data_IF_778214388719
#
_entry.id   IF_778214388719
#
_cell.length_a   1.000
_cell.length_b   1.000
_cell.length_c   1.000
_cell.angle_alpha   90.00
_cell.angle_beta   90.00
_cell.angle_gamma   90.00
#
_symmetry.space_group_name_H-M   'P 1'
#
loop_
_entity.id
_entity.type
_entity.pdbx_description
1 polymer ?
#
# COMPACT_ATOMS: atom_id res chain seq x y z
N UNK A 1 -2.24 -21.68 59.24
CA UNK A 1 -2.79 -20.71 58.60
C UNK A 1 -2.44 -19.14 59.45
N UNK A 2 -0.90 -18.84 58.22
CA UNK A 2 -0.66 -17.84 58.75
C UNK A 2 -0.88 -16.81 57.66
N UNK A 3 -0.92 -15.12 57.31
CA UNK A 3 -1.35 -14.38 56.37
C UNK A 3 -0.33 -13.78 56.00
N UNK A 4 0.03 -13.77 54.64
CA UNK A 4 0.60 -12.66 53.91
C UNK A 4 0.76 -11.10 54.42
N UNK A 5 2.12 -10.64 54.96
CA UNK A 5 1.94 -9.33 54.70
C UNK A 5 1.94 -8.83 53.81
N UNK A 6 1.06 -7.46 53.82
CA UNK A 6 1.27 -6.35 52.18
C UNK A 6 2.77 -5.73 52.49
N UNK A 7 3.16 -5.83 51.09
CA UNK A 7 4.38 -5.05 50.32
C UNK A 7 4.21 -3.33 50.97
N UNK A 8 5.46 -2.36 50.92
CA UNK A 8 5.23 -0.92 51.32
C UNK A 8 5.27 -0.09 49.99
N UNK A 9 4.73 0.58 50.51
CA UNK A 9 4.43 1.69 50.06
C UNK A 9 5.34 2.57 49.38
N UNK A 10 5.12 3.16 47.96
CA UNK A 10 6.09 3.63 47.13
C UNK A 10 6.58 5.33 47.07
N UNK A 11 6.91 5.69 48.61
CA UNK A 11 7.49 7.05 49.09
C UNK A 11 9.00 6.75 49.59
N UNK A 12 9.54 5.72 49.23
CA UNK A 12 10.15 5.31 50.19
C UNK A 12 11.84 5.34 49.52
N UNK A 13 12.35 5.58 48.24
CA UNK A 13 13.24 5.01 46.97
C UNK A 13 13.63 6.65 46.98
N UNK A 14 14.04 7.47 47.44
CA UNK A 14 15.15 9.13 47.24
C UNK A 14 16.18 9.16 47.94
N UNK A 15 17.00 8.52 48.86
CA UNK A 15 18.09 9.15 49.47
C UNK A 15 19.10 8.28 49.04
N UNK A 16 19.94 8.39 48.82
CA UNK A 16 21.86 7.97 48.92
C UNK A 16 21.93 6.77 48.37
N UNK A 17 22.83 7.18 47.34
CA UNK A 17 23.42 5.92 46.30
C UNK A 17 25.25 7.26 46.09
N UNK A 18 26.09 6.98 47.33
CA UNK A 18 27.49 6.92 47.28
C UNK A 18 28.22 6.00 46.46
N UNK A 19 28.76 6.90 45.72
CA UNK A 19 29.91 6.37 44.75
C UNK A 19 31.21 5.55 45.58
N UNK A 20 31.91 4.71 44.98
CA UNK A 20 32.84 4.19 45.87
C UNK A 20 34.09 5.29 44.97
N UNK A 21 35.30 4.84 45.12
CA UNK A 21 36.21 5.56 45.20
C UNK A 21 37.04 5.16 44.10
N UNK A 22 37.71 5.58 43.39
CA UNK A 22 38.81 4.52 41.71
C UNK A 22 40.37 4.22 42.56
N UNK A 23 40.49 3.15 41.43
CA UNK A 23 41.98 2.80 41.08
C UNK A 23 42.71 3.22 40.02
N UNK A 24 44.06 3.31 39.75
CA UNK A 24 44.25 4.71 39.30
C UNK A 24 45.26 3.82 37.29
N UNK A 25 45.24 4.07 37.01
CA UNK A 25 46.19 3.69 35.31
C UNK A 25 45.91 3.29 34.12
N UNK A 26 45.27 3.98 33.35
CA UNK A 26 45.21 4.07 31.84
C UNK A 26 45.18 5.18 31.09
N UNK A 27 45.87 5.42 29.95
CA UNK A 27 46.32 7.00 29.70
C UNK A 27 45.01 7.32 28.68
N UNK A 28 45.11 8.55 28.49
CA UNK A 28 43.96 9.66 27.52
C UNK A 28 43.90 8.88 26.20
N UNK A 29 42.80 8.49 25.43
CA UNK A 29 42.80 9.21 23.94
C UNK A 29 43.04 11.01 23.44
N UNK A 30 43.76 11.21 22.62
CA UNK A 30 43.54 12.17 22.18
C UNK A 30 42.53 13.30 21.65
N UNK A 31 42.53 14.96 22.33
CA UNK A 31 41.15 14.88 21.50
C UNK A 31 40.75 15.31 20.24
N UNK A 32 39.63 15.42 19.58
CA UNK A 32 39.48 15.69 18.13
C UNK A 32 39.50 17.47 18.06
N UNK A 33 40.33 17.92 16.90
CA UNK A 33 40.85 19.21 16.66
C UNK A 33 39.52 19.91 16.04
N UNK A 34 38.96 21.33 16.56
CA UNK A 34 37.96 22.02 16.57
C UNK A 34 37.38 23.06 15.16
N UNK A 35 36.04 22.62 14.96
CA UNK A 35 35.49 24.12 14.27
C UNK A 35 35.02 24.62 15.60
N UNK A 36 34.44 25.98 15.16
CA UNK A 36 34.00 26.28 16.36
C UNK A 36 32.35 26.77 16.04
N UNK A 37 31.60 25.95 17.03
CA UNK A 37 30.04 26.12 16.98
C UNK A 37 29.49 27.76 17.52
N UNK A 38 28.96 28.75 16.65
CA UNK A 38 28.70 29.85 17.04
C UNK A 38 27.22 29.63 17.27
N UNK A 39 26.67 29.69 18.73
CA UNK A 39 25.58 30.05 19.40
C UNK A 39 24.85 31.11 18.85
N UNK A 40 23.82 30.70 17.81
CA UNK A 40 22.70 31.71 17.88
C UNK A 40 21.96 32.51 18.91
N UNK A 41 22.31 33.99 18.76
CA UNK A 41 21.49 34.68 19.94
C UNK A 41 19.83 34.58 19.98
N UNK A 42 19.35 34.44 21.20
CA UNK A 42 17.94 34.60 21.33
C UNK A 42 17.18 36.20 21.05
N UNK A 43 16.37 36.38 20.07
CA UNK A 43 16.01 37.61 20.15
C UNK A 43 14.91 38.16 20.97
N UNK A 44 14.96 39.51 21.75
CA UNK A 44 14.39 40.06 22.35
C UNK A 44 13.04 40.02 22.33
N UNK A 45 12.42 39.91 23.75
CA UNK A 45 10.96 40.05 23.63
C UNK A 45 9.98 41.72 23.02
N UNK A 46 9.46 41.22 22.48
CA UNK A 46 8.48 42.70 21.88
C UNK A 46 8.05 43.20 20.73
N UNK A 47 7.57 42.65 19.52
CA UNK A 47 7.20 42.97 18.48
C UNK A 47 5.73 42.67 18.45
N UNK A 48 4.79 43.05 17.43
CA UNK A 48 3.47 42.05 17.23
C UNK A 48 3.52 41.37 15.94
N UNK A 49 2.94 40.58 15.56
CA UNK A 49 2.90 39.48 14.22
C UNK A 49 1.96 40.16 13.11
N UNK A 50 2.36 40.29 12.15
CA UNK A 50 1.78 40.91 10.70
C UNK A 50 0.87 39.33 10.24
N UNK A 51 -0.15 39.44 9.91
CA UNK A 51 -1.02 38.04 9.40
C UNK A 51 -0.85 37.86 7.96
N UNK A 52 -0.55 35.99 7.85
CA UNK A 52 0.04 35.97 7.10
C UNK A 52 -0.77 35.51 5.63
N UNK A 53 -0.38 35.75 4.68
CA UNK A 53 -0.99 36.01 3.40
C UNK A 53 -0.11 36.21 2.13
N UNK A 54 0.02 35.46 1.30
CA UNK A 54 0.69 35.14 0.02
C UNK A 54 1.81 35.52 -0.54
N UNK A 55 3.00 34.62 -0.35
CA UNK A 55 4.33 35.08 -0.85
C UNK A 55 4.51 35.02 -2.66
N UNK A 56 4.05 36.12 -3.54
CA UNK A 56 4.58 36.74 -4.38
C UNK A 56 6.02 37.05 -4.73
N UNK A 57 6.90 36.10 -5.25
CA UNK A 57 8.57 36.47 -5.72
C UNK A 57 8.57 37.91 -6.20
N UNK A 58 9.70 38.43 -6.63
CA UNK A 58 9.80 39.76 -6.98
C UNK A 58 10.24 39.52 -8.16
N UNK A 59 10.79 40.49 -9.08
CA UNK A 59 11.52 39.96 -10.33
C UNK A 59 13.29 40.22 -10.55
N UNK A 60 14.30 39.64 -10.83
CA UNK A 60 15.05 40.12 -11.19
C UNK A 60 15.72 40.20 -12.62
N UNK A 61 16.17 40.95 -12.96
CA UNK A 61 16.64 41.47 -13.91
C UNK A 61 18.41 41.80 -13.49
N UNK A 62 19.13 41.65 -14.40
CA UNK A 62 20.57 41.50 -14.83
C UNK A 62 21.50 40.17 -15.44
N UNK A 63 21.78 40.20 -16.22
CA UNK A 63 22.37 38.96 -16.80
C UNK A 63 23.81 38.99 -16.81
N UNK A 64 24.93 37.80 -16.89
CA UNK A 64 25.90 37.42 -17.45
C UNK A 64 26.30 36.43 -18.30
N UNK A 65 26.44 36.78 -19.55
CA UNK A 65 26.22 35.54 -20.57
C UNK A 65 27.89 34.35 -20.23
N UNK A 66 27.60 33.44 -20.63
CA UNK A 66 28.58 32.22 -20.80
C UNK A 66 28.46 31.80 -22.42
N UNK A 67 29.75 31.39 -22.33
CA UNK A 67 29.64 31.08 -24.00
C UNK A 67 29.57 29.83 -24.41
N UNK A 68 28.90 29.36 -25.73
CA UNK A 68 28.35 27.97 -26.08
C UNK A 68 29.68 27.34 -26.56
N UNK A 69 29.88 25.82 -26.64
CA UNK A 69 31.63 25.22 -26.62
C UNK A 69 31.04 24.81 -28.54
N UNK A 70 32.23 25.03 -29.42
CA UNK A 70 31.98 25.17 -30.95
C UNK A 70 32.20 23.42 -31.22
N UNK A 71 31.63 23.35 -31.86
CA UNK A 71 31.77 21.17 -32.18
C UNK A 71 30.47 20.79 -33.14
N UNK A 72 30.44 21.23 -34.49
CA UNK A 72 28.90 20.39 -35.10
C UNK A 72 28.71 20.90 -36.49
N UNK A 73 29.02 20.44 -37.55
CA UNK A 73 29.06 20.66 -38.97
C UNK A 73 27.42 20.70 -39.27
N UNK A 74 27.46 22.18 -39.82
CA UNK A 74 25.93 22.48 -40.89
C UNK A 74 26.03 21.82 -42.10
N UNK A 75 24.77 21.16 -42.26
CA UNK A 75 24.19 20.64 -43.44
C UNK A 75 23.22 22.05 -44.01
N UNK A 76 23.26 22.58 -45.40
CA UNK A 76 22.72 23.39 -46.05
C UNK A 76 21.23 22.74 -46.43
N UNK A 77 20.20 23.94 -45.67
CA UNK A 77 18.70 22.96 -46.23
C UNK A 77 18.52 23.62 -48.15
N UNK A 78 17.85 22.55 -48.82
CA UNK A 78 17.09 22.74 -50.07
C UNK A 78 16.64 24.16 -50.40
N UNK A 79 16.69 25.05 -51.58
CA UNK A 79 16.55 25.85 -52.13
C UNK A 79 14.81 25.75 -52.79
N UNK A 80 14.21 26.53 -52.68
CA UNK A 80 12.47 26.52 -53.32
C UNK A 80 11.11 26.52 -52.88
N UNK A 81 10.73 26.92 -52.45
CA UNK A 81 9.55 27.87 -52.76
C UNK A 81 9.13 29.04 -52.16
N UNK A 82 8.41 29.94 -53.44
CA UNK A 82 8.12 31.34 -53.19
C UNK A 82 7.21 31.50 -52.01
N UNK A 83 7.53 32.81 -52.04
CA UNK A 83 7.06 33.63 -50.51
C UNK A 83 5.39 34.35 -51.19
N UNK A 84 4.64 34.38 -50.36
CA UNK A 84 3.52 35.46 -50.69
C UNK A 84 4.04 36.88 -50.32
N UNK A 85 2.55 37.39 -50.42
CA UNK A 85 3.18 39.24 -50.49
C UNK A 85 2.74 39.62 -49.30
N UNK A 86 3.46 40.74 -48.36
CA UNK A 86 2.69 40.91 -47.82
C UNK A 86 0.76 41.89 -47.66
N UNK A 87 0.09 41.32 -46.65
CA UNK A 87 -1.40 42.00 -46.64
C UNK A 87 -1.38 42.66 -45.44
N UNK A 88 -2.20 43.56 -45.58
CA UNK A 88 -1.93 44.68 -44.89
C UNK A 88 -2.72 44.51 -43.34
N UNK A 89 -2.71 45.69 -42.44
CA UNK A 89 -3.44 45.85 -41.23
C UNK A 89 -5.06 44.49 -40.91
N UNK A 90 -5.03 44.10 -39.74
CA UNK A 90 -6.24 43.08 -40.04
C UNK A 90 -7.79 44.12 -39.80
N UNK A 91 -8.54 43.08 -40.21
CA UNK A 91 -10.16 44.29 -40.42
C UNK A 91 -10.66 44.15 -38.90
N UNK A 92 -11.14 44.83 -38.52
CA UNK A 92 -11.78 44.65 -37.01
C UNK A 92 -13.27 43.59 -37.10
N UNK A 93 -12.84 43.06 -35.85
CA UNK A 93 -13.98 41.84 -36.04
C UNK A 93 -15.30 42.51 -35.29
N UNK A 94 -15.64 41.89 -36.39
CA UNK A 94 -17.43 42.11 -36.07
C UNK A 94 -17.77 41.39 -34.78
N UNK A 95 -18.74 41.73 -34.48
CA UNK A 95 -19.20 41.35 -33.02
C UNK A 95 -20.08 39.78 -33.68
N UNK A 96 -19.96 38.45 -32.80
CA UNK A 96 -20.39 37.65 -32.79
C UNK A 96 -21.32 37.60 -31.67
N UNK A 97 -22.73 38.19 -32.00
CA UNK A 97 -23.75 37.78 -31.20
C UNK A 97 -24.22 36.83 -30.63
N UNK A 98 -24.12 36.70 -29.31
CA UNK A 98 -23.97 35.48 -28.46
C UNK A 98 -25.87 35.01 -28.98
N UNK A 99 -26.23 33.72 -29.00
CA UNK A 99 -27.59 33.73 -28.61
C UNK A 99 -27.79 33.77 -27.42
N UNK A 100 -29.01 33.93 -27.03
CA UNK A 100 -29.54 33.84 -25.60
C UNK A 100 -29.75 32.62 -25.12
N UNK A 101 -29.36 32.34 -23.70
CA UNK A 101 -29.71 30.82 -23.28
C UNK A 101 -30.86 31.20 -22.96
N UNK A 102 -31.32 29.74 -22.98
CA UNK A 102 -33.07 28.98 -22.36
C UNK A 102 -33.59 29.51 -20.97
N UNK A 103 -34.32 30.20 -21.18
CA UNK A 103 -34.58 31.45 -19.86
C UNK A 103 -34.77 30.22 -19.23
N UNK A 104 -34.20 30.22 -17.93
CA UNK A 104 -34.55 29.37 -16.32
C UNK A 104 -35.64 30.29 -15.76
N UNK A 105 -37.00 29.80 -15.03
CA UNK A 105 -37.53 30.47 -13.98
C UNK A 105 -37.87 30.80 -13.36
N UNK A 106 -37.58 31.27 -12.19
CA UNK A 106 -37.39 31.40 -10.51
C UNK A 106 -35.94 31.78 -10.31
N UNK A 107 -35.72 32.33 -9.20
CA UNK A 107 -36.12 33.45 -8.49
C UNK A 107 -35.27 33.35 -7.02
N UNK A 108 -34.76 35.02 -7.32
CA UNK A 108 -34.47 35.21 -6.11
C UNK A 108 -32.98 35.43 -5.67
N UNK A 109 -32.41 37.11 -5.64
CA UNK A 109 -31.15 37.73 -5.39
C UNK A 109 -30.28 36.89 -4.66
N UNK A 110 -29.15 37.05 -4.98
CA UNK A 110 -28.03 36.91 -4.60
C UNK A 110 -26.71 37.19 -5.28
N UNK A 111 -25.87 37.80 -4.53
CA UNK A 111 -24.58 39.06 -4.76
C UNK A 111 -23.62 38.01 -5.92
N UNK A 112 -23.49 39.25 -7.18
CA UNK A 112 -22.50 38.56 -8.15
C UNK A 112 -20.76 38.13 -8.06
N UNK A 113 -20.78 37.50 -6.88
CA UNK A 113 -19.35 37.21 -6.29
C UNK A 113 -19.80 35.68 -5.43
N UNK A 114 -19.31 34.37 -6.16
CA UNK A 114 -19.52 33.17 -5.46
C UNK A 114 -19.31 31.75 -6.50
N UNK A 115 -19.75 32.19 -7.79
CA UNK A 115 -20.13 30.88 -8.75
C UNK A 115 -19.42 30.42 -8.95
N UNK A 116 -17.72 30.64 -9.30
CA UNK A 116 -16.93 30.25 -9.63
C UNK A 116 -16.06 29.49 -9.03
N UNK A 117 -16.00 29.26 -7.56
CA UNK A 117 -15.47 28.32 -6.76
C UNK A 117 -16.42 27.36 -6.98
N UNK A 118 -17.65 27.22 -6.75
CA UNK A 118 -18.64 25.94 -6.37
C UNK A 118 -18.37 24.55 -7.53
N UNK A 119 -18.09 25.82 -8.81
CA UNK A 119 -17.95 24.65 -10.08
C UNK A 119 -16.87 23.91 -10.37
N UNK A 120 -15.88 24.46 -9.88
CA UNK A 120 -14.64 24.07 -10.00
C UNK A 120 -14.41 23.02 -8.39
N UNK A 121 -14.79 23.24 -7.57
CA UNK A 121 -14.85 21.97 -6.42
C UNK A 121 -15.41 20.86 -6.48
N UNK A 122 -17.00 21.35 -7.06
CA UNK A 122 -18.23 19.81 -7.76
C UNK A 122 -17.01 19.13 -8.51
N UNK A 123 -16.96 19.93 -9.94
CA UNK A 123 -15.88 19.35 -11.08
C UNK A 123 -14.49 18.27 -10.42
N UNK A 124 -13.64 18.70 -9.47
CA UNK A 124 -12.68 18.09 -8.56
C UNK A 124 -13.25 16.98 -8.02
N UNK A 125 -14.44 17.12 -6.94
CA UNK A 125 -14.46 15.85 -6.16
C UNK A 125 -15.98 14.92 -7.18
N UNK A 126 -16.14 15.29 -8.31
CA UNK A 126 -16.22 14.32 -9.34
C UNK A 126 -15.66 13.73 -9.69
N UNK A 127 -14.69 14.63 -10.17
CA UNK A 127 -13.54 13.66 -10.45
C UNK A 127 -12.59 12.64 -9.86
N UNK A 128 -12.52 12.93 -8.86
CA UNK A 128 -12.28 12.24 -7.50
C UNK A 128 -12.86 10.95 -6.81
N UNK A 129 -13.94 11.08 -7.01
CA UNK A 129 -14.88 9.84 -6.61
C UNK A 129 -14.71 9.12 -8.33
N UNK A 130 -15.04 9.48 -9.67
CA UNK A 130 -14.99 8.77 -10.59
C UNK A 130 -13.63 8.28 -10.59
N UNK A 131 -12.34 8.81 -10.53
CA UNK A 131 -10.71 8.08 -10.78
C UNK A 131 -10.97 7.30 -9.59
N UNK A 132 -11.93 7.43 -8.28
CA UNK A 132 -11.36 6.56 -7.65
C UNK A 132 -12.15 4.97 -7.43
N UNK A 133 -13.51 5.36 -8.16
CA UNK A 133 -14.43 4.25 -8.55
C UNK A 133 -13.50 3.03 -9.90
N UNK A 134 -12.83 3.57 -10.80
CA UNK A 134 -11.91 3.47 -12.09
C UNK A 134 -10.77 2.48 -11.40
N UNK A 135 -10.62 3.57 -10.05
CA UNK A 135 -9.35 2.52 -9.73
C UNK A 135 -9.84 1.27 -8.82
N UNK A 136 -10.81 1.25 -8.03
CA UNK A 136 -11.39 -0.06 -7.36
C UNK A 136 -11.54 -0.86 -8.45
N UNK A 137 -12.30 -0.25 -9.42
CA UNK A 137 -12.85 -1.36 -10.42
C UNK A 137 -11.44 -2.64 -11.07
N UNK A 138 -10.19 -1.96 -11.52
CA UNK A 138 -9.46 -1.74 -11.71
C UNK A 138 -8.67 -2.97 -10.90
N UNK A 139 -8.53 -2.59 -9.48
CA UNK A 139 -7.83 -3.83 -8.72
C UNK A 139 -8.42 -4.62 -8.55
N UNK A 140 -10.04 -4.68 -8.36
CA UNK A 140 -10.72 -5.85 -7.88
C UNK A 140 -11.24 -6.75 -9.42
N UNK A 141 -10.74 -6.38 -10.71
CA UNK A 141 -10.37 -7.11 -11.59
C UNK A 141 -9.21 -7.57 -12.16
N UNK A 142 -8.19 -7.30 -11.49
CA UNK A 142 -6.95 -7.96 -11.16
C UNK A 142 -6.74 -8.93 -10.59
N UNK A 143 -7.49 -8.60 -9.11
CA UNK A 143 -7.60 -9.81 -8.25
C UNK A 143 -8.72 -10.67 -8.90
N UNK A 144 -9.32 -10.61 -9.73
CA UNK A 144 -10.46 -11.52 -9.98
C UNK A 144 -9.50 -12.77 -11.13
N UNK A 145 -9.05 -11.82 -11.97
CA UNK A 145 -8.09 -12.90 -13.13
C UNK A 145 -6.94 -13.47 -12.02
N UNK A 146 -6.65 -13.01 -10.58
CA UNK A 146 -5.29 -13.90 -10.04
C UNK A 146 -6.30 -14.89 -9.37
N UNK A 147 -7.02 -14.42 -8.92
CA UNK A 147 -8.12 -16.11 -7.49
C UNK A 147 -8.57 -16.81 -8.89
N UNK A 148 -8.54 -16.64 -10.16
CA UNK A 148 -9.55 -17.27 -11.10
C UNK A 148 -8.74 -18.07 -12.17
N UNK A 149 -7.24 -17.71 -11.81
CA UNK A 149 -5.98 -19.03 -12.14
C UNK A 149 -5.52 -19.52 -11.47
N UNK A 150 -5.57 -18.76 -9.97
CA UNK A 150 -5.59 -20.06 -8.74
C UNK A 150 -6.19 -20.99 -9.07
N UNK A 151 -7.30 -20.88 -9.16
CA UNK A 151 -8.52 -21.98 -8.96
C UNK A 151 -8.37 -22.77 -10.00
N UNK A 152 -7.94 -22.33 -10.91
CA UNK A 152 -7.48 -23.53 -11.84
C UNK A 152 -6.10 -23.85 -11.79
N UNK A 153 -5.32 -23.45 -11.08
CA UNK A 153 -4.09 -24.43 -11.01
C UNK A 153 -4.60 -25.24 -9.99
N UNK A 154 -5.19 -25.05 -8.69
CA UNK A 154 -5.85 -25.95 -7.43
C UNK A 154 -6.07 -26.79 -8.27
N UNK A 155 -7.17 -26.41 -9.07
CA UNK A 155 -8.14 -27.84 -9.78
C UNK A 155 -7.29 -28.77 -10.86
N UNK A 156 -6.48 -28.11 -11.74
CA UNK A 156 -5.05 -29.02 -12.26
C UNK A 156 -4.09 -29.96 -11.11
N UNK A 157 -3.96 -29.06 -9.78
CA UNK A 157 -2.97 -29.68 -9.37
C UNK A 157 -4.08 -31.68 -8.09
N UNK A 158 -5.52 -30.68 -8.16
CA UNK A 158 -6.05 -31.89 -6.96
C UNK A 158 -6.93 -32.98 -8.47
N UNK A 159 -7.24 -32.62 -9.82
CA UNK A 159 -8.24 -33.39 -10.12
C UNK A 159 -6.93 -34.24 -12.01
N UNK A 160 -5.66 -33.74 -11.61
CA UNK A 160 -5.18 -34.15 -12.64
C UNK A 160 -4.24 -35.71 -11.96
N UNK A 161 -4.29 -36.76 -12.14
CA UNK A 161 -3.31 -37.56 -10.82
C UNK A 161 -2.07 -37.88 -11.32
N UNK A 162 -1.67 -37.53 -12.77
CA UNK A 162 -0.15 -37.42 -13.19
C UNK A 162 0.52 -35.58 -12.41
N UNK A 163 -0.42 -34.70 -12.64
CA UNK A 163 0.21 -33.37 -11.98
C UNK A 163 0.32 -33.45 -10.90
N UNK A 164 -0.76 -34.19 -9.79
CA UNK A 164 -0.99 -34.49 -8.07
C UNK A 164 0.15 -35.29 -7.90
N UNK A 165 0.44 -35.87 -8.68
CA UNK A 165 1.81 -36.83 -8.03
C UNK A 165 3.09 -36.66 -8.25
N UNK A 166 3.43 -35.98 -9.34
CA UNK A 166 4.19 -34.94 -10.01
C UNK A 166 4.77 -33.97 -8.79
N UNK A 167 3.74 -33.31 -8.18
CA UNK A 167 4.19 -32.24 -7.18
C UNK A 167 4.20 -32.54 -5.88
N UNK A 168 3.62 -33.68 -5.55
CA UNK A 168 4.38 -34.34 -4.15
C UNK A 168 5.33 -35.00 -4.20
N UNK A 169 5.69 -35.66 -5.61
CA UNK A 169 7.30 -36.08 -5.10
C UNK A 169 8.27 -34.70 -5.40
N UNK A 170 8.36 -34.35 -5.92
CA UNK A 170 9.02 -32.94 -6.31
C UNK A 170 9.14 -32.00 -5.74
N UNK A 171 9.14 -32.05 -4.15
CA UNK A 171 8.88 -30.65 -3.36
C UNK A 171 9.85 -29.73 -2.95
N UNK A 172 10.65 -29.62 -3.93
CA UNK A 172 11.92 -28.45 -3.93
C UNK A 172 11.40 -27.73 -5.01
N UNK A 173 10.63 -28.05 -5.68
CA UNK A 173 9.51 -26.99 -6.61
C UNK A 173 8.79 -26.39 -5.42
N UNK A 174 7.95 -26.84 -4.81
CA UNK A 174 7.22 -25.96 -3.62
C UNK A 174 8.26 -24.94 -2.85
N UNK A 175 9.29 -24.95 -2.45
CA UNK A 175 10.50 -24.06 -1.82
C UNK A 175 11.06 -23.31 -2.84
N UNK A 176 11.25 -23.66 -4.29
CA UNK A 176 11.87 -22.72 -5.12
C UNK A 176 10.67 -21.54 -5.13
N UNK A 177 9.35 -22.11 -5.56
CA UNK A 177 8.06 -21.00 -5.86
C UNK A 177 7.96 -20.46 -4.25
N UNK A 178 8.16 -20.90 -3.54
CA UNK A 178 7.83 -20.04 -1.72
C UNK A 178 9.44 -18.92 -1.92
N UNK A 179 10.64 -18.96 -2.54
CA UNK A 179 11.49 -18.21 -2.79
C UNK A 179 11.43 -17.34 -3.80
N UNK A 180 10.49 -17.68 -4.77
CA UNK A 180 10.29 -16.98 -5.55
C UNK A 180 9.03 -15.64 -5.43
N UNK A 181 8.16 -16.02 -4.69
CA UNK A 181 6.96 -15.52 -3.96
C UNK A 181 7.28 -14.64 -3.14
N UNK A 182 8.47 -15.11 -2.24
CA UNK A 182 8.96 -13.92 -1.21
C UNK A 182 10.03 -12.94 -2.09
N UNK A 183 10.32 -12.85 -2.81
CA UNK A 183 11.13 -11.98 -3.30
C UNK A 183 10.47 -10.95 -4.31
N UNK A 184 9.70 -11.76 -5.42
CA UNK A 184 8.44 -10.37 -5.70
C UNK A 184 7.53 -10.02 -4.81
N UNK A 185 7.27 -10.48 -3.72
CA UNK A 185 6.28 -10.09 -2.77
C UNK A 185 7.41 -8.89 -2.16
N UNK A 186 8.31 -8.58 -1.69
CA UNK A 186 9.60 -7.49 -1.18
C UNK A 186 9.55 -6.90 -2.53
N UNK A 187 9.94 -7.30 -3.53
CA UNK A 187 9.96 -6.25 -4.83
C UNK A 187 8.65 -5.25 -4.85
N UNK A 188 7.82 -6.03 -4.75
CA UNK A 188 6.24 -5.29 -5.26
C UNK A 188 6.06 -5.09 -3.97
N UNK A 189 6.49 -4.57 -2.75
CA UNK A 189 6.13 -4.33 -1.47
C UNK A 189 7.25 -2.93 -1.28
N UNK A 190 8.39 -3.19 -1.47
CA UNK A 190 9.97 -2.37 -1.95
C UNK A 190 10.37 -1.21 -2.50
N UNK A 191 9.63 -2.04 -3.64
CA UNK A 191 9.93 -0.94 -4.83
C UNK A 191 9.49 -0.52 -5.66
N UNK A 192 8.97 1.20 -5.40
CA UNK A 192 7.53 2.02 -6.42
C UNK A 192 7.84 2.16 -7.80
N UNK A 193 9.49 1.95 -7.95
CA UNK A 193 9.85 1.82 -9.11
C UNK A 193 9.20 0.70 -10.26
N UNK A 194 9.00 -0.37 -9.56
CA UNK A 194 8.80 -1.70 -10.16
C UNK A 194 7.25 -1.58 -10.76
N UNK A 195 6.38 -1.24 -8.98
CA UNK A 195 5.34 -1.83 -9.22
C UNK A 195 4.41 -0.59 -9.71
N UNK A 196 4.97 0.40 -10.27
CA UNK A 196 4.57 1.65 -11.03
C UNK A 196 4.14 1.61 -12.47
N UNK A 197 5.68 0.86 -12.74
CA UNK A 197 5.99 1.34 -14.34
C UNK A 197 5.20 -0.32 -14.96
N UNK A 198 4.49 0.27 -16.12
CA UNK A 198 4.22 -0.99 -16.76
C UNK A 198 5.61 -0.69 -18.16
N UNK A 199 5.98 -2.67 -18.73
CA UNK A 199 5.02 -3.70 -18.53
C UNK A 199 5.66 -4.34 -17.44
N UNK A 200 6.96 -3.87 -16.26
CA UNK A 200 6.77 -4.67 -14.95
C UNK A 200 6.01 -5.11 -14.04
N UNK A 201 5.57 -4.01 -13.89
CA UNK A 201 4.48 -4.40 -12.50
C UNK A 201 3.69 -5.26 -12.91
N UNK A 202 2.81 -5.70 -14.16
CA UNK A 202 2.03 -6.50 -14.87
C UNK A 202 2.94 -8.18 -14.64
N UNK A 203 3.89 -8.30 -15.17
CA UNK A 203 4.95 -9.16 -15.41
C UNK A 203 4.94 -9.58 -13.63
N UNK A 204 5.63 -9.24 -12.80
CA UNK A 204 5.89 -9.19 -11.43
C UNK A 204 4.58 -9.63 -10.98
N UNK A 205 3.47 -9.06 -11.33
CA UNK A 205 2.24 -9.18 -10.13
C UNK A 205 1.94 -10.75 -10.53
N UNK A 206 1.95 -11.55 -12.23
CA UNK A 206 1.44 -12.36 -13.17
C UNK A 206 2.72 -13.57 -11.67
N UNK A 207 3.66 -13.39 -12.04
CA UNK A 207 5.00 -14.03 -11.64
C UNK A 207 4.66 -14.48 -10.17
N UNK A 208 4.60 -13.65 -8.87
CA UNK A 208 3.87 -13.80 -7.77
C UNK A 208 2.72 -14.54 -7.48
N UNK A 209 1.57 -14.03 -8.64
CA UNK A 209 0.54 -14.78 -8.29
C UNK A 209 0.82 -16.54 -8.54
N UNK A 210 1.11 -16.63 -9.77
CA UNK A 210 1.64 -18.21 -10.65
C UNK A 210 2.15 -19.01 -8.86
N UNK A 211 3.07 -17.96 -8.43
CA UNK A 211 3.92 -18.72 -7.35
C UNK A 211 3.06 -19.46 -6.23
N UNK A 212 2.09 -18.25 -5.71
CA UNK A 212 1.43 -18.59 -4.55
C UNK A 212 0.24 -19.44 -5.02
N UNK A 213 -0.24 -19.36 -5.91
CA UNK A 213 -0.79 -20.30 -6.73
C UNK A 213 -0.27 -21.51 -7.06
N UNK A 214 1.09 -21.80 -7.31
CA UNK A 214 1.61 -23.09 -7.20
C UNK A 214 1.51 -23.43 -5.92
N UNK A 215 1.71 -22.98 -4.76
CA UNK A 215 2.26 -23.21 -3.70
C UNK A 215 0.85 -23.84 -3.29
N UNK A 216 -0.38 -23.18 -3.00
CA UNK A 216 -1.84 -23.60 -2.90
C UNK A 216 -2.53 -24.76 -3.52
N UNK A 217 -1.68 -24.95 -4.79
CA UNK A 217 -2.51 -25.92 -5.39
C UNK A 217 -1.32 -27.48 -4.88
N UNK A 218 -0.32 -27.20 -4.84
CA UNK A 218 0.26 -28.06 -3.88
C UNK A 218 -0.14 -28.44 -2.34
N UNK A 219 -0.27 -27.56 -2.00
CA UNK A 219 -0.96 -27.73 -0.42
C UNK A 219 -2.30 -28.67 -0.73
N UNK A 220 -3.12 -28.07 -1.46
CA UNK A 220 -4.24 -28.63 -2.10
C UNK A 220 -3.93 -30.28 -2.34
N UNK A 221 -3.16 -30.51 -3.14
CA UNK A 221 -2.93 -31.92 -3.08
C UNK A 221 -3.07 -32.98 -2.09
N UNK A 222 -2.81 -32.41 -0.98
CA UNK A 222 -1.73 -33.13 -0.15
C UNK A 222 -3.14 -33.88 1.16
N UNK A 223 -4.82 -33.67 0.64
CA UNK A 223 -5.76 -33.45 0.94
C UNK A 223 -6.43 -35.19 0.90
N UNK A 224 -5.40 -35.94 0.58
CA UNK A 224 -6.20 -37.17 -0.37
C UNK A 224 -7.35 -37.44 -0.87
N UNK A 225 -7.83 -38.90 -0.64
CA UNK A 225 -9.10 -38.82 -2.21
C UNK A 225 -10.18 -38.02 -1.89
N UNK A 226 -10.35 -37.21 -0.73
CA UNK A 226 -11.47 -36.51 -1.05
C UNK A 226 -11.29 -34.84 -1.14
N UNK A 227 -9.82 -34.43 -1.50
CA UNK A 227 -9.32 -32.91 -1.76
C UNK A 227 -10.12 -32.51 -2.59
N UNK A 228 -10.59 -33.02 -3.23
CA UNK A 228 -11.66 -32.35 -4.60
C UNK A 228 -13.01 -31.21 -3.79
N UNK A 229 -13.34 -32.14 -3.03
CA UNK A 229 -14.70 -31.88 -2.19
C UNK A 229 -13.86 -30.90 -0.89
N UNK A 230 -12.94 -31.75 -0.68
CA UNK A 230 -12.67 -30.42 0.53
C UNK A 230 -12.52 -28.87 0.38
N UNK A 231 -11.84 -29.22 -1.07
CA UNK A 231 -11.22 -27.77 -1.82
C UNK A 231 -12.38 -27.00 -2.08
N UNK A 232 -13.33 -27.52 -2.92
CA UNK A 232 -14.79 -26.40 -3.39
C UNK A 232 -15.40 -26.20 -1.94
N UNK A 233 -15.13 -26.64 -0.67
CA UNK A 233 -15.89 -26.78 0.08
C UNK A 233 -15.26 -25.22 1.50
N UNK A 234 -13.93 -25.53 1.28
CA UNK A 234 -13.14 -24.43 1.88
C UNK A 234 -13.31 -23.14 0.87
N UNK A 235 -12.89 -23.40 -0.53
CA UNK A 235 -12.81 -21.88 -1.34
C UNK A 235 -14.23 -21.51 -1.34
N UNK A 236 -15.70 -22.11 -1.70
CA UNK A 236 -17.26 -21.52 -1.33
C UNK A 236 -16.96 -20.80 0.13
N UNK A 237 -16.45 -21.39 1.23
CA UNK A 237 -16.77 -20.60 2.61
C UNK A 237 -15.46 -19.63 2.54
N UNK A 238 -14.22 -19.51 1.80
CA UNK A 238 -13.29 -18.70 1.80
C UNK A 238 -13.94 -17.37 0.75
N UNK A 239 -14.53 -17.40 -0.33
CA UNK A 239 -15.51 -16.43 -0.92
C UNK A 239 -16.54 -15.93 0.10
N UNK A 240 -17.37 -16.96 0.53
CA UNK A 240 -18.35 -16.20 1.64
C UNK A 240 -17.78 -14.94 2.80
N UNK A 241 -16.99 -15.74 3.57
CA UNK A 241 -16.00 -14.67 3.96
C UNK A 241 -15.60 -13.41 3.86
N UNK A 242 -14.80 -13.65 2.51
CA UNK A 242 -14.27 -12.80 1.75
C UNK A 242 -15.22 -11.54 1.80
N UNK A 243 -16.31 -11.78 0.69
CA UNK A 243 -17.41 -11.07 0.27
C UNK A 243 -18.05 -10.67 1.86
N UNK A 244 -18.04 -11.46 2.60
CA UNK A 244 -19.10 -10.52 3.99
C UNK A 244 -18.38 -9.40 4.66
N UNK A 245 -16.94 -9.91 4.79
CA UNK A 245 -15.71 -9.11 5.63
C UNK A 245 -15.54 -7.86 4.71
N UNK A 246 -15.45 -7.77 3.06
CA UNK A 246 -15.32 -6.82 2.52
C UNK A 246 -16.85 -5.87 2.18
N UNK A 247 -17.74 -6.61 2.48
CA UNK A 247 -19.19 -5.58 2.52
C UNK A 247 -19.14 -4.80 4.03
N UNK A 248 -18.73 -5.61 5.25
CA UNK A 248 -18.81 -5.10 6.27
C UNK A 248 -17.47 -3.92 6.51
N UNK A 249 -16.68 -4.06 5.61
CA UNK A 249 -15.55 -3.08 5.91
C UNK A 249 -15.29 -2.25 5.43
N UNK A 250 -16.54 -2.28 3.92
CA UNK A 250 -16.34 -0.71 3.33
C UNK A 250 -18.13 -0.33 3.94
N UNK A 251 -19.58 -0.70 4.55
CA UNK A 251 -20.40 -0.37 5.64
C UNK A 251 -19.95 0.40 6.86
N UNK A 252 -19.41 -0.57 7.20
CA UNK A 252 -18.69 0.03 8.87
C UNK A 252 -17.79 1.44 9.42
N UNK A 253 -18.65 1.91 10.48
CA UNK A 253 -17.99 3.36 10.97
C UNK A 253 -16.37 3.03 11.32
N UNK A 254 -16.05 1.81 11.73
CA UNK A 254 -14.80 1.59 12.37
C UNK A 254 -13.62 1.54 11.26
N UNK A 255 -12.82 2.40 11.73
CA UNK A 255 -11.52 3.11 10.73
C UNK A 255 -10.34 1.49 11.35
N UNK A 256 -10.36 0.36 10.60
CA UNK A 256 -9.09 -0.48 10.28
C UNK A 256 -8.08 -0.20 9.82
N UNK A 257 -8.08 1.08 9.18
CA UNK A 257 -6.80 1.63 8.58
C UNK A 257 -5.90 2.42 9.76
N UNK A 258 -6.50 3.05 10.77
CA UNK A 258 -6.00 3.63 12.00
C UNK A 258 -5.51 2.51 13.08
N UNK A 259 -5.53 1.26 12.98
CA UNK A 259 -4.99 0.03 13.21
C UNK A 259 -4.21 -0.88 12.69
N UNK A 260 -3.12 -0.18 12.24
CA UNK A 260 -2.25 -0.39 11.10
C UNK A 260 -0.88 -1.16 11.99
N UNK A 261 -0.69 -0.44 12.94
CA UNK A 261 -0.31 -0.77 14.17
C UNK A 261 -0.31 -2.26 15.32
N UNK A 262 -1.46 -2.34 15.32
CA UNK A 262 -1.29 -3.05 15.80
C UNK A 262 -1.81 -4.56 15.50
N UNK A 263 -1.79 -4.35 13.85
CA UNK A 263 -2.02 -5.42 13.35
C UNK A 263 -0.42 -5.60 12.92
N UNK A 264 0.36 -5.01 12.50
CA UNK A 264 1.68 -5.58 12.75
C UNK A 264 2.24 -6.16 14.13
N UNK A 265 2.19 -5.63 15.02
CA UNK A 265 2.63 -6.37 16.96
C UNK A 265 1.36 -7.57 16.41
N UNK A 266 0.65 -8.06 16.26
CA UNK A 266 -0.39 -9.39 16.08
C UNK A 266 0.30 -10.27 15.34
N UNK A 267 0.64 -9.28 13.94
CA UNK A 267 1.33 -10.36 13.14
C UNK A 267 2.67 -10.70 13.12
N UNK A 268 3.64 -9.93 14.01
CA UNK A 268 4.99 -10.18 14.28
C UNK A 268 4.96 -11.23 15.64
N UNK A 269 3.71 -11.23 16.77
CA UNK A 269 3.52 -12.29 17.98
C UNK A 269 3.72 -13.58 17.21
N UNK A 270 2.60 -13.58 15.87
CA UNK A 270 1.89 -14.71 15.32
C UNK A 270 2.79 -15.26 14.80
N UNK A 271 3.93 -14.26 14.34
CA UNK A 271 4.73 -14.99 13.26
C UNK A 271 6.12 -15.61 14.20
N UNK A 272 6.09 -15.33 15.64
CA UNK A 272 7.32 -15.77 16.62
C UNK A 272 6.57 -16.96 17.34
N UNK A 273 5.46 -17.09 17.67
CA UNK A 273 4.33 -18.22 17.93
C UNK A 273 4.68 -19.56 17.19
N UNK A 274 4.71 -19.08 15.36
CA UNK A 274 4.93 -20.14 14.36
C UNK A 274 6.53 -20.77 14.91
N UNK A 275 6.93 -20.32 15.13
CA UNK A 275 8.45 -20.99 15.41
C UNK A 275 8.22 -21.57 16.27
N UNK A 276 7.87 -21.18 17.63
CA UNK A 276 7.54 -21.86 19.23
C UNK A 276 6.53 -23.29 18.71
N UNK A 277 5.52 -23.05 17.83
CA UNK A 277 4.34 -24.11 17.34
C UNK A 277 4.97 -25.50 16.67
N UNK A 278 6.30 -24.50 15.53
CA UNK A 278 6.97 -25.98 15.08
C UNK A 278 8.14 -27.20 15.86
N UNK A 279 8.29 -26.65 17.00
CA UNK A 279 8.93 -27.28 17.74
C UNK A 279 8.27 -28.10 18.93
N UNK A 280 6.82 -27.46 19.34
CA UNK A 280 5.75 -28.24 20.08
C UNK A 280 5.21 -29.68 19.67
N UNK A 281 5.10 -29.57 18.10
CA UNK A 281 4.13 -30.87 18.30
C UNK A 281 2.79 -31.00 18.38
N UNK A 282 2.24 -30.35 18.78
CA UNK A 282 0.87 -30.08 19.66
C UNK A 282 -0.34 -29.97 18.73
N UNK A 283 -1.13 -30.81 18.44
CA UNK A 283 -2.23 -30.75 17.25
C UNK A 283 -3.25 -29.44 17.85
N UNK A 284 -3.48 -29.19 19.58
CA UNK A 284 -3.81 -28.26 20.24
C UNK A 284 -3.81 -26.82 19.92
N UNK A 285 -1.90 -26.57 19.51
CA UNK A 285 -1.49 -25.35 19.26
C UNK A 285 -1.48 -25.16 17.93
N UNK A 286 -0.87 -26.16 17.25
CA UNK A 286 -1.46 -26.24 15.56
C UNK A 286 -3.04 -25.57 15.39
N UNK A 287 -4.37 -26.23 16.33
CA UNK A 287 -5.88 -25.55 15.43
C UNK A 287 -5.86 -24.31 16.61
N UNK A 288 -5.13 -23.51 17.79
CA UNK A 288 -4.72 -22.55 17.91
C UNK A 288 -4.20 -21.54 16.86
N UNK A 289 -3.58 -21.89 16.57
CA UNK A 289 -2.67 -21.04 15.72
C UNK A 289 -3.41 -20.42 14.29
N UNK A 290 -4.11 -21.99 14.23
CA UNK A 290 -4.98 -21.50 12.82
C UNK A 290 -5.70 -20.55 13.00
N UNK A 291 -6.69 -20.94 13.92
CA UNK A 291 -7.87 -19.90 14.67
C UNK A 291 -7.18 -18.33 14.88
N UNK A 292 -6.38 -18.38 14.86
CA UNK A 292 -5.59 -16.65 15.46
C UNK A 292 -5.04 -16.09 14.24
N UNK A 293 -4.22 -17.60 13.71
CA UNK A 293 -4.16 -16.77 11.90
C UNK A 293 -5.20 -16.20 10.89
N UNK A 294 -6.29 -17.14 10.95
CA UNK A 294 -7.95 -16.72 10.16
C UNK A 294 -7.80 -16.06 10.88
N UNK A 295 -8.25 -15.01 12.00
CA UNK A 295 -8.30 -13.99 12.62
C UNK A 295 -7.74 -12.62 12.00
N UNK A 296 -6.10 -12.79 12.62
CA UNK A 296 -5.49 -11.59 11.45
C UNK A 296 -5.75 -11.85 10.10
N UNK A 297 -5.76 -12.22 9.23
CA UNK A 297 -5.67 -12.45 8.29
C UNK A 297 -7.28 -11.92 7.74
N UNK A 298 -8.36 -12.27 8.74
CA UNK A 298 -9.14 -11.65 8.26
C UNK A 298 -9.31 -10.05 8.61
N UNK A 299 -8.58 -9.63 9.88
CA UNK A 299 -8.76 -8.16 9.59
C UNK A 299 -7.85 -7.48 8.69
N UNK A 300 -6.42 -8.58 8.25
CA UNK A 300 -5.77 -7.68 7.44
C UNK A 300 -7.14 -7.42 5.74
N UNK A 301 -7.53 -8.06 5.48
CA UNK A 301 -8.78 -8.42 4.68
C UNK A 301 -9.56 -7.01 4.59
N UNK A 302 -10.21 -6.81 5.72
CA UNK A 302 -10.83 -5.76 6.54
C UNK A 302 -9.96 -4.29 6.38
N UNK A 303 -8.82 -4.62 6.59
CA UNK A 303 -7.89 -3.38 6.67
C UNK A 303 -7.61 -2.60 5.08
N UNK A 304 -6.84 -3.65 4.37
CA UNK A 304 -7.03 -3.73 3.04
C UNK A 304 -8.10 -3.07 2.12
N UNK A 305 -8.83 -3.69 2.54
CA UNK A 305 -10.42 -3.14 1.92
C UNK A 305 -10.85 -1.97 2.01
N UNK A 306 -10.26 -1.85 2.93
CA UNK A 306 -10.38 -0.40 3.59
C UNK A 306 -9.66 0.88 2.76
N UNK A 307 -8.41 0.33 2.98
CA UNK A 307 -7.31 1.28 2.37
C UNK A 307 -7.26 1.18 0.28
N UNK A 308 -7.71 0.21 0.16
CA UNK A 308 -8.52 0.30 -1.45
C UNK A 308 -9.38 1.35 -1.62
N UNK A 309 -10.55 1.29 -0.63
CA UNK A 309 -11.78 2.06 -1.20
C UNK A 309 -11.72 3.44 -0.70
N UNK A 310 -10.57 3.79 0.61
CA UNK A 310 -10.29 5.27 0.96
C UNK A 310 -11.45 5.52 1.74
N UNK A 311 -11.25 7.40 1.47
CA UNK A 311 -12.07 8.06 2.68
C UNK A 311 -11.81 7.86 4.25
N UNK A 312 -10.90 7.35 4.92
CA UNK A 312 -10.63 6.80 6.02
C UNK A 312 -9.01 7.59 6.35
N UNK A 313 -8.42 7.35 7.57
CA UNK A 313 -7.12 8.07 7.49
C UNK A 313 -5.98 7.43 7.00
N UNK A 314 -6.32 6.48 6.55
CA UNK A 314 -4.95 6.12 5.55
C UNK A 314 -5.67 5.31 3.86
N UNK A 315 -5.56 5.80 2.68
CA UNK A 315 -6.20 5.27 1.79
C UNK A 315 -5.10 4.98 0.48
N UNK A 316 -5.19 4.33 -0.26
CA UNK A 316 -3.72 3.83 -1.33
C UNK A 316 -4.29 4.67 -2.76
N UNK A 317 -2.91 5.50 -3.27
CA UNK A 317 -2.83 6.42 -4.09
C UNK A 317 -3.36 5.06 -5.58
N UNK A 318 -4.34 5.85 -6.60
CA UNK A 318 -5.10 5.26 -7.77
C UNK A 318 -3.88 4.68 -8.20
N UNK A 319 -2.47 4.59 -8.10
CA UNK A 319 -1.38 4.85 -9.28
C UNK A 319 -1.04 3.57 -8.76
N UNK A 320 -1.07 2.96 -7.61
CA UNK A 320 -0.88 1.60 -6.55
C UNK A 320 -1.80 0.34 -6.46
N UNK A 321 -2.84 0.36 -7.87
CA UNK A 321 -3.37 -0.99 -8.25
C UNK A 321 -2.56 -1.99 -7.92
N UNK A 322 -1.15 -2.21 -8.24
CA UNK A 322 -0.87 -3.61 -8.61
C UNK A 322 -0.74 -4.14 -6.95
N UNK A 323 -0.27 -2.72 -5.80
CA UNK A 323 0.10 -2.82 -4.49
C UNK A 323 -1.35 -3.93 -3.90
N UNK A 324 -2.56 -3.06 -4.18
CA UNK A 324 -3.93 -3.27 -3.25
C UNK A 324 -4.56 -4.57 -4.10
N UNK A 325 -4.16 -4.92 -5.32
CA UNK A 325 -4.86 -6.31 -6.07
C UNK A 325 -3.54 -7.26 -5.00
N UNK A 326 -2.25 -7.00 -4.95
CA UNK A 326 -1.39 -7.96 -4.32
C UNK A 326 -1.89 -8.35 -3.06
N UNK A 327 -2.25 -7.23 -2.07
CA UNK A 327 -2.44 -7.71 -0.52
C UNK A 327 -3.52 -8.13 -0.51
N UNK A 328 -4.85 -8.10 -1.18
CA UNK A 328 -5.88 -8.75 -1.01
C UNK A 328 -5.62 -9.93 -2.00
N UNK A 329 -5.36 -10.35 -2.62
CA UNK A 329 -4.58 -11.70 -3.32
C UNK A 329 -4.18 -12.40 -2.07
N UNK A 330 -3.02 -12.00 -1.31
CA UNK A 330 -2.54 -12.84 -0.28
C UNK A 330 -3.45 -13.07 0.67
N UNK A 331 -4.41 -12.22 0.99
CA UNK A 331 -5.06 -12.40 1.98
C UNK A 331 -6.24 -13.37 2.09
N UNK A 332 -6.92 -13.21 0.78
CA UNK A 332 -7.92 -14.39 0.16
C UNK A 332 -7.43 -15.79 0.52
N UNK A 333 -5.96 -16.18 -0.61
CA UNK A 333 -4.97 -17.09 -0.40
C UNK A 333 -4.87 -17.72 0.50
N UNK A 334 -3.91 -16.89 1.66
CA UNK A 334 -3.73 -17.38 3.12
C UNK A 334 -4.87 -17.68 4.01
N UNK A 335 -6.18 -16.97 3.51
CA UNK A 335 -7.28 -17.29 4.80
C UNK A 335 -7.99 -18.69 3.63
N UNK A 336 -7.55 -18.69 2.31
CA UNK A 336 -7.84 -20.09 2.26
C UNK A 336 -7.22 -21.67 2.22
N UNK A 337 -5.73 -21.27 2.37
CA UNK A 337 -5.16 -22.42 2.89
C UNK A 337 -5.23 -22.35 4.64
N UNK A 338 -5.43 -21.55 4.80
CA UNK A 338 -5.82 -21.33 6.49
C UNK A 338 -6.97 -22.00 6.94
N UNK A 339 -8.60 -21.83 6.31
CA UNK A 339 -9.90 -22.61 6.12
C UNK A 339 -9.69 -24.43 5.59
N UNK A 340 -8.99 -24.62 4.68
CA UNK A 340 -8.36 -25.98 4.58
C UNK A 340 -7.54 -26.28 5.80
N UNK A 341 -6.71 -25.87 6.18
CA UNK A 341 -6.46 -26.64 6.94
C UNK A 341 -6.89 -26.62 8.41
N UNK A 342 -8.21 -25.91 8.75
CA UNK A 342 -9.17 -26.11 9.76
C UNK A 342 -9.70 -27.30 8.83
N UNK A 343 -10.34 -27.14 7.88
CA UNK A 343 -11.39 -27.79 7.62
C UNK A 343 -11.40 -28.88 6.44
N UNK A 344 -10.12 -28.80 5.58
CA UNK A 344 -9.82 -29.91 4.55
C UNK A 344 -9.00 -31.23 4.88
N UNK A 345 -8.62 -31.40 6.18
CA UNK A 345 -8.35 -32.30 6.89
C UNK A 345 -9.48 -33.53 7.90
N UNK A 346 -10.04 -34.46 6.99
CA UNK A 346 -11.23 -35.05 7.69
C UNK A 346 -10.46 -35.76 8.20
N UNK A 347 -10.92 -35.94 9.71
CA UNK A 347 -10.75 -36.82 10.78
C UNK A 347 -11.06 -38.20 10.10
#
# INVERSE_FOLDING_TARGET
>A
MAEPSAPPSYMEATTDQQYPPGQPGVAPYPPPTGAPYQAAPYPPAGQPYPPAGGAAYPPQTGGTAYPPPAGGTAYPPPAGQPYPPPSGPPPQQAGYQSAPPPASYGGGGGNPHGDVEEGFTAERGFNNKSIRAAFIKKVYFILFIQLLATFGIICVFVYVEPVNSYVRTNSWLYWCSYALFLAMYIVLACCPTVRRKYPGNVVALAVFTLCLSYMAGTISSYYGDNAGQSVLVCMGICAGVTLGVSLFAIQTRFDFTSCGGFLFVFSLSLFLFGFIAIFTRSSILYTVYAWLAALLFTLFLAYDTQLLIGGRRYELSPEEYIFGAMNLYVDIVYLFLIILACFGGGK
#
